data_IF_598632885099
#
_entry.id   IF_598632885099
#
_cell.length_a   1.000
_cell.length_b   1.000
_cell.length_c   1.000
_cell.angle_alpha   90.00
_cell.angle_beta   90.00
_cell.angle_gamma   90.00
#
_symmetry.space_group_name_H-M   'P 1'
#
loop_
_entity.id
_entity.type
_entity.pdbx_description
1 polymer ?
#
# COMPACT_ATOMS: atom_id res chain seq x y z
N UNK A 1 -1.10 6.45 10.09
CA UNK A 1 -0.99 6.61 8.88
C UNK A 1 0.32 7.60 8.16
N UNK A 2 1.26 7.28 7.22
CA UNK A 2 1.50 8.15 6.79
C UNK A 2 2.00 8.15 5.07
N UNK A 3 1.63 9.64 4.44
CA UNK A 3 1.96 9.84 3.40
C UNK A 3 3.30 9.27 3.21
N UNK A 4 3.72 9.35 1.90
CA UNK A 4 5.05 9.11 0.77
C UNK A 4 5.03 9.23 -0.16
N UNK A 5 6.43 9.40 -1.13
CA UNK A 5 6.31 9.13 -2.28
C UNK A 5 7.50 8.50 -2.33
N UNK A 6 7.82 7.17 -2.09
CA UNK A 6 8.84 6.47 -2.40
C UNK A 6 8.38 5.35 -3.56
N UNK A 7 9.95 5.28 -4.40
CA UNK A 7 9.58 3.99 -5.28
C UNK A 7 9.23 2.38 -4.34
N UNK A 8 8.68 2.02 -5.25
CA UNK A 8 8.46 0.80 -4.79
C UNK A 8 9.65 -0.59 -4.46
N UNK A 9 10.66 -0.33 -5.13
CA UNK A 9 12.31 -0.88 -4.39
C UNK A 9 12.50 -1.04 -3.49
N UNK A 10 12.30 0.15 -2.77
CA UNK A 10 12.36 0.69 -1.26
C UNK A 10 11.50 -0.52 -0.35
N UNK A 11 10.07 -1.30 -0.99
CA UNK A 11 9.21 -1.59 -0.23
C UNK A 11 9.72 -2.19 1.07
N UNK A 12 10.75 -2.99 1.04
CA UNK A 12 11.56 -4.00 2.48
C UNK A 12 11.71 -3.19 3.33
N UNK A 13 11.62 -1.71 3.56
CA UNK A 13 11.41 -0.90 4.71
C UNK A 13 10.37 -0.45 5.24
N UNK A 14 9.23 -1.34 4.79
CA UNK A 14 8.00 -1.53 5.32
C UNK A 14 7.08 -2.78 5.49
N UNK A 15 8.24 -3.72 6.00
CA UNK A 15 8.26 -4.75 6.70
C UNK A 15 7.30 -5.13 7.86
N UNK A 16 5.87 -5.99 7.62
CA UNK A 16 5.47 -5.69 8.89
C UNK A 16 4.24 -4.65 8.79
N UNK A 17 3.98 -3.82 7.93
CA UNK A 17 3.31 -2.21 7.71
C UNK A 17 2.19 -3.18 5.80
N UNK A 18 1.36 -2.09 6.42
CA UNK A 18 0.04 -2.18 5.08
C UNK A 18 0.84 -1.06 4.29
N UNK A 19 0.97 -0.69 3.13
CA UNK A 19 0.98 -0.30 2.25
C UNK A 19 0.17 0.52 1.14
N UNK A 20 -0.19 1.46 0.28
CA UNK A 20 -0.59 1.63 -0.52
C UNK A 20 0.56 1.57 -1.83
N UNK A 21 0.08 1.19 -2.87
CA UNK A 21 0.79 1.45 -4.19
C UNK A 21 0.11 1.82 -5.36
N UNK A 22 0.65 3.20 -5.39
CA UNK A 22 0.29 3.67 -6.97
C UNK A 22 1.05 2.35 -8.51
N UNK A 23 0.32 1.33 -8.97
CA UNK A 23 0.65 0.98 -9.53
C UNK A 23 1.10 1.49 -11.11
N UNK A 24 0.67 2.51 -11.81
CA UNK A 24 0.82 3.19 -12.44
C UNK A 24 1.77 3.94 -12.71
N UNK A 25 2.30 4.56 -11.36
CA UNK A 25 3.86 5.04 -11.36
C UNK A 25 4.57 4.20 -10.45
N UNK A 26 3.86 2.89 -9.94
CA UNK A 26 5.07 2.35 -9.49
C UNK A 26 6.04 2.80 -7.80
N UNK A 27 5.13 3.81 -7.00
CA UNK A 27 5.30 4.37 -5.80
C UNK A 27 4.00 4.16 -4.73
N UNK A 28 4.63 3.91 -4.05
CA UNK A 28 4.44 3.82 -2.43
C UNK A 28 4.15 5.21 -1.78
N UNK A 29 2.55 5.65 -2.08
CA UNK A 29 1.92 6.83 -1.29
C UNK A 29 1.54 6.78 -0.25
N UNK A 30 1.26 5.90 0.70
CA UNK A 30 1.09 5.90 1.60
C UNK A 30 1.38 4.33 2.87
N UNK A 31 1.66 4.64 3.86
CA UNK A 31 1.57 2.95 4.45
C UNK A 31 1.01 3.69 5.88
N UNK A 32 0.67 1.95 6.72
CA UNK A 32 0.24 2.10 8.26
C UNK A 32 0.30 1.18 9.03
N UNK A 33 -0.09 0.87 9.86
CA UNK A 33 0.31 -0.40 10.62
C UNK A 33 -1.06 -1.02 10.20
N UNK A 34 -2.18 -1.12 10.03
CA UNK A 34 -3.71 -1.72 9.80
C UNK A 34 -3.83 -1.15 8.14
N UNK A 35 -5.14 -1.86 7.54
CA UNK A 35 -5.09 -1.61 6.11
C UNK A 35 -6.52 -0.17 6.29
N UNK A 36 -6.96 -0.43 7.62
CA UNK A 36 -7.97 0.94 7.68
C UNK A 36 -7.44 2.13 7.46
N UNK A 37 -5.97 2.15 8.07
CA UNK A 37 -5.05 3.52 8.09
C UNK A 37 -4.99 3.77 6.89
N UNK A 38 -5.31 2.58 5.88
CA UNK A 38 -4.47 3.29 4.26
C UNK A 38 -5.94 3.06 3.05
N UNK A 39 -6.77 2.96 4.02
CA UNK A 39 -8.46 2.81 2.93
C UNK A 39 -8.76 4.14 2.61
N UNK A 40 -8.23 5.38 2.60
CA UNK A 40 -8.33 6.33 1.82
C UNK A 40 -7.74 6.30 0.82
N UNK A 41 -7.03 5.40 0.06
CA UNK A 41 -6.44 5.60 -0.75
C UNK A 41 -7.04 4.31 -1.72
N UNK A 42 -7.16 3.77 -1.31
CA UNK A 42 -7.68 2.28 -1.75
C UNK A 42 -8.65 1.81 -2.08
N UNK A 43 -10.28 2.50 -1.04
CA UNK A 43 -11.24 2.23 -1.57
C UNK A 43 -11.65 3.57 -1.85
N UNK A 44 -12.44 3.49 -2.30
CA UNK A 44 -13.69 4.16 -3.36
C UNK A 44 -15.05 4.16 -3.05
N UNK A 45 -15.72 5.47 -3.59
CA UNK A 45 -17.28 4.75 -3.52
C UNK A 45 -17.65 4.44 -4.92
N UNK A 46 -18.45 4.05 -5.12
CA UNK A 46 -19.32 3.24 -6.25
C UNK A 46 -19.46 4.45 -7.01
N UNK A 47 -19.35 3.91 -8.52
CA UNK A 47 -19.03 5.27 -9.24
C UNK A 47 -18.31 6.18 -8.93
N UNK A 48 -16.87 6.00 -8.29
CA UNK A 48 -15.95 7.17 -8.03
C UNK A 48 -14.34 6.27 -8.39
N UNK A 49 -14.74 4.86 -9.22
CA UNK A 49 -13.51 4.20 -9.20
C UNK A 49 -12.42 4.42 -9.66
N UNK A 50 -12.45 6.00 -10.78
CA UNK A 50 -11.43 6.59 -10.99
C UNK A 50 -10.62 7.23 -10.00
N UNK A 51 -10.99 7.69 -8.66
CA UNK A 51 -10.05 8.32 -7.34
C UNK A 51 -9.66 7.23 -6.65
N UNK A 52 -9.56 5.32 -6.97
CA UNK A 52 -8.89 4.64 -6.36
C UNK A 52 -7.63 4.81 -7.12
N UNK A 53 -6.64 5.08 -6.09
CA UNK A 53 -5.17 5.58 -7.07
C UNK A 53 -4.40 4.43 -6.55
N UNK A 54 -4.94 3.16 -6.16
CA UNK A 54 -3.36 2.70 -5.45
C UNK A 54 -4.27 1.06 -5.61
N UNK A 55 -3.28 0.20 -5.03
CA UNK A 55 -3.53 -1.24 -4.90
C UNK A 55 -2.98 -1.11 -2.87
N UNK A 56 -3.53 -2.01 -2.23
CA UNK A 56 -3.73 -2.23 -0.84
C UNK A 56 -2.49 -3.50 -0.48
N UNK A 57 -1.53 -3.75 0.03
CA UNK A 57 -0.80 -4.47 0.14
C UNK A 57 -0.02 -4.41 1.59
N UNK A 58 0.00 -6.03 2.29
CA UNK A 58 0.90 -6.20 3.92
C UNK A 58 2.06 -6.69 3.35
N UNK A 59 3.21 -5.57 3.76
CA UNK A 59 4.61 -6.28 3.22
C UNK A 59 5.17 -7.63 4.32
N UNK A 60 5.33 -8.40 3.96
CA UNK A 60 5.83 -9.56 4.99
C UNK A 60 6.97 -8.98 6.23
N UNK A 61 6.55 -9.84 7.16
CA UNK A 61 7.88 -9.53 7.87
C UNK A 61 9.17 -9.92 6.94
N UNK A 62 10.52 -10.02 7.74
CA UNK A 62 11.81 -10.81 7.37
C UNK A 62 11.90 -12.36 7.60
N UNK A 63 11.20 -12.97 8.28
CA UNK A 63 10.54 -13.94 9.29
C UNK A 63 9.42 -14.60 8.26
N UNK A 64 8.46 -14.35 7.99
CA UNK A 64 7.08 -14.06 7.47
C UNK A 64 7.39 -15.12 6.37
N UNK A 65 8.07 -15.63 5.47
CA UNK A 65 8.71 -15.70 3.94
C UNK A 65 7.80 -14.71 3.14
N UNK A 66 7.66 -14.63 1.96
CA UNK A 66 6.98 -14.17 0.91
C UNK A 66 5.48 -14.29 0.85
N UNK A 67 4.50 -13.73 1.41
CA UNK A 67 3.38 -14.40 1.02
C UNK A 67 2.88 -14.73 -0.49
N UNK A 68 2.30 -15.90 -0.97
CA UNK A 68 1.63 -16.38 -2.22
C UNK A 68 0.37 -16.01 -1.88
N UNK A 69 -0.10 -15.06 -2.99
CA UNK A 69 -1.62 -14.49 -3.04
C UNK A 69 -2.13 -15.35 -4.38
#
# INVERSE_FOLDING_TARGET
MKRVNISTSQIGKFAGRWVAIDTKKEKIIAFGETLREIAAFVTGKKGEEEKIKAAAFKVPRKDEGPYIL
#
